data_IF_643308008227
#
_entry.id   IF_643308008227
#
_cell.length_a   1.000
_cell.length_b   1.000
_cell.length_c   1.000
_cell.angle_alpha   90.00
_cell.angle_beta   90.00
_cell.angle_gamma   90.00
#
_symmetry.space_group_name_H-M   'P 1'
#
loop_
_entity.id
_entity.type
_entity.pdbx_description
1 polymer ?
#
# COMPACT_ATOMS: atom_id res chain seq x y z
N UNK A 1 -18.12 -4.47 -18.19
CA UNK A 1 -17.89 -3.78 -17.11
C UNK A 1 -16.10 -3.73 -17.18
N UNK A 2 -15.51 -2.13 -17.28
CA UNK A 2 -13.66 -2.65 -16.97
C UNK A 2 -13.44 -2.71 -15.96
N UNK A 3 -12.88 -3.54 -15.98
CA UNK A 3 -11.79 -4.38 -13.98
C UNK A 3 -10.82 -2.82 -14.02
N UNK A 4 -11.28 -3.13 -12.13
CA UNK A 4 -10.44 -2.24 -11.80
C UNK A 4 -8.94 -2.15 -12.03
N UNK A 5 -8.24 -0.88 -12.10
CA UNK A 5 -6.86 -0.87 -12.31
C UNK A 5 -6.11 -1.28 -11.38
N UNK A 6 -5.03 -2.08 -12.02
CA UNK A 6 -4.01 -3.01 -10.91
C UNK A 6 -4.45 -4.66 -10.79
N UNK A 7 -6.26 -4.92 -10.63
CA UNK A 7 -6.45 -6.31 -10.36
C UNK A 7 -6.15 -7.57 -10.81
N UNK A 8 -5.30 -7.50 -11.36
CA UNK A 8 -4.24 -8.83 -11.94
C UNK A 8 -3.03 -8.87 -10.80
N UNK A 9 -2.69 -6.93 -10.51
CA UNK A 9 -1.62 -7.50 -9.54
C UNK A 9 -1.83 -7.30 -8.17
N UNK A 10 -2.96 -7.70 -7.83
CA UNK A 10 -3.58 -7.43 -5.66
C UNK A 10 -3.57 -8.72 -5.95
N UNK A 11 -2.83 -10.04 -6.20
CA UNK A 11 -2.81 -11.21 -5.52
C UNK A 11 -1.34 -11.63 -5.10
N UNK A 12 -1.42 -12.20 -4.61
CA UNK A 12 -0.17 -12.80 -3.86
C UNK A 12 0.11 -11.77 -2.51
N UNK A 13 1.71 -12.23 -1.48
CA UNK A 13 2.40 -11.61 -0.89
C UNK A 13 2.40 -10.55 -1.48
N UNK A 14 2.49 -8.89 -0.84
CA UNK A 14 3.32 -7.82 -1.26
C UNK A 14 4.50 -8.14 -1.66
N UNK A 15 5.15 -7.30 -2.96
CA UNK A 15 6.50 -7.27 -3.64
C UNK A 15 6.49 -5.90 -3.69
N UNK A 16 8.64 -6.13 -3.70
CA UNK A 16 8.70 -4.65 -4.08
C UNK A 16 8.16 -4.17 -5.34
N UNK A 17 8.12 -2.74 -5.44
CA UNK A 17 7.25 -2.20 -6.74
C UNK A 17 5.54 -1.86 -6.86
N UNK A 18 5.13 -3.15 -5.87
CA UNK A 18 3.23 -3.33 -5.97
C UNK A 18 3.37 -1.61 -5.21
N UNK A 19 2.14 -0.75 -5.46
CA UNK A 19 1.23 -0.01 -5.17
C UNK A 19 0.54 -0.28 -4.29
N UNK A 20 0.29 0.01 -2.73
CA UNK A 20 -0.14 -0.52 -1.33
C UNK A 20 -1.29 0.62 -0.87
N UNK A 21 -2.41 0.45 -0.37
CA UNK A 21 -3.02 1.17 0.64
C UNK A 21 -3.30 0.40 1.72
N UNK A 22 -2.24 1.76 2.86
CA UNK A 22 -2.65 1.65 4.14
C UNK A 22 -3.84 2.72 4.76
N UNK A 23 -4.45 1.62 5.77
CA UNK A 23 -5.53 2.54 6.28
C UNK A 23 -5.39 2.67 7.34
N UNK A 24 -4.90 3.76 8.46
CA UNK A 24 -5.31 3.95 9.76
C UNK A 24 -6.12 3.51 10.38
N UNK A 25 -6.03 3.84 12.31
CA UNK A 25 -6.81 3.18 12.62
C UNK A 25 -8.20 4.20 12.81
N UNK A 26 -7.70 5.76 12.66
CA UNK A 26 -8.88 6.47 12.08
C UNK A 26 -9.32 6.50 10.45
N UNK A 27 -9.37 5.37 9.70
CA UNK A 27 -9.54 5.19 9.14
C UNK A 27 -9.32 6.10 7.42
N UNK A 28 -7.97 6.83 7.81
CA UNK A 28 -7.32 7.53 6.56
C UNK A 28 -6.68 6.88 5.58
N UNK A 29 -6.73 7.09 4.46
CA UNK A 29 -6.01 6.25 3.10
C UNK A 29 -4.54 7.00 3.25
N UNK A 30 -3.87 5.56 2.78
CA UNK A 30 -2.34 6.35 1.99
C UNK A 30 -1.83 4.88 1.33
N UNK A 31 -1.46 5.92 0.29
CA UNK A 31 -0.99 5.30 -0.87
C UNK A 31 0.28 5.58 -1.35
N UNK A 32 0.88 4.50 -1.25
CA UNK A 32 2.72 4.74 -1.69
C UNK A 32 2.83 2.94 -2.21
N UNK A 33 4.28 3.09 -3.14
CA UNK A 33 4.90 2.40 -3.71
C UNK A 33 5.85 1.58 -3.02
N UNK A 34 5.92 0.33 -2.65
CA UNK A 34 6.89 -0.21 -1.64
C UNK A 34 7.98 -0.60 -2.36
N UNK A 35 8.71 -0.08 -1.43
CA UNK A 35 10.65 -0.32 -1.38
C UNK A 35 11.12 -1.25 -0.60
N UNK A 36 12.20 -1.48 -1.09
CA UNK A 36 13.03 -2.53 -0.19
C UNK A 36 13.73 -1.69 1.23
N UNK A 37 13.52 -2.01 2.42
CA UNK A 37 14.49 -0.90 3.05
C UNK A 37 13.58 0.40 3.45
N UNK A 38 12.35 0.85 3.08
CA UNK A 38 11.96 2.00 3.43
C UNK A 38 10.94 1.72 4.39
N UNK A 39 10.78 2.76 5.08
CA UNK A 39 10.39 2.77 5.98
C UNK A 39 9.00 3.77 6.36
N UNK A 40 7.93 3.53 6.26
CA UNK A 40 6.47 4.42 6.56
C UNK A 40 6.20 4.79 7.30
N UNK A 41 6.30 6.11 7.93
CA UNK A 41 6.27 6.59 8.79
C UNK A 41 4.91 7.45 9.22
N UNK A 42 3.90 6.98 10.16
CA UNK A 42 2.75 8.18 10.19
C UNK A 42 2.86 8.98 10.99
N UNK A 43 2.23 10.20 11.59
CA UNK A 43 2.05 11.02 12.48
C UNK A 43 2.34 10.29 13.68
N UNK A 44 1.92 9.21 13.98
CA UNK A 44 2.01 8.37 15.29
C UNK A 44 2.43 7.25 15.37
N UNK A 45 3.36 7.01 14.34
CA UNK A 45 4.58 5.89 14.48
C UNK A 45 4.95 5.30 13.72
N UNK A 46 6.27 5.09 13.61
CA UNK A 46 6.64 3.92 12.71
C UNK A 46 6.20 2.47 12.71
N UNK A 47 6.25 1.95 11.50
CA UNK A 47 5.40 0.38 11.59
C UNK A 47 6.59 0.00 10.39
#
# INVERSE_FOLDING_TARGET
>A
MSEPTGAARRRGPFTVGDQVQLTDPKGRHYTFTLEAGKNFHTHKGSF
#
